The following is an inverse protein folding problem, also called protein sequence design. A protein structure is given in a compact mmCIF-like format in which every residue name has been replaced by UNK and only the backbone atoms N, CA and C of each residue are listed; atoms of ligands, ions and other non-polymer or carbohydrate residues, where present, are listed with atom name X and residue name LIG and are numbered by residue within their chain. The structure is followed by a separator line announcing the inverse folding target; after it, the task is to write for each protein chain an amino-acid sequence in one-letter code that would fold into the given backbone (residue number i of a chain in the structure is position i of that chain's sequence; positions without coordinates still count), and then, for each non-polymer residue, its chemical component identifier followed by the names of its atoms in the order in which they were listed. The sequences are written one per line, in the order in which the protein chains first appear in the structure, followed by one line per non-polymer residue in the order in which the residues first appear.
data_IF_800831184964
#
_entry.id   IF_800831184964
#
_cell.length_a   1.000
_cell.length_b   1.000
_cell.length_c   1.000
_cell.angle_alpha   90.00
_cell.angle_beta   90.00
_cell.angle_gamma   90.00
#
_symmetry.space_group_name_H-M   'P 1'
#
loop_
_entity.id
_entity.type
_entity.pdbx_description
1 polymer ?
#
# COMPACT_ATOMS: atom_id res chain seq x y z
N UNK A 1 -3.84 -9.68 -15.68
CA UNK A 1 -3.99 -8.43 -16.21
C UNK A 1 -3.58 -7.04 -16.55
N UNK A 2 -3.99 -6.46 -17.86
CA UNK A 2 -2.54 -5.82 -18.36
C UNK A 2 -3.06 -4.33 -17.40
N UNK A 3 -2.08 -3.66 -16.85
CA UNK A 3 -2.34 -2.65 -15.92
C UNK A 3 -3.08 -1.50 -16.38
N UNK A 4 -3.95 -0.50 -16.30
CA UNK A 4 -4.94 -0.03 -16.93
C UNK A 4 -3.97 1.69 -16.95
N UNK A 5 -3.78 2.57 -17.51
CA UNK A 5 -3.56 3.90 -17.31
C UNK A 5 -4.64 4.84 -17.09
N UNK A 6 -4.72 5.55 -16.48
CA UNK A 6 -5.79 6.66 -16.15
C UNK A 6 -6.00 7.83 -16.41
N UNK A 7 -5.65 8.30 -17.33
CA UNK A 7 -5.82 9.71 -17.51
C UNK A 7 -6.20 10.94 -16.73
N UNK A 8 -5.56 11.66 -15.69
CA UNK A 8 -5.76 12.61 -14.60
C UNK A 8 -5.93 14.32 -15.69
N UNK A 9 -5.51 14.42 -16.61
CA UNK A 9 -5.60 15.72 -17.30
C UNK A 9 -4.96 15.66 -18.57
N UNK A 10 -5.01 16.71 -19.34
CA UNK A 10 -4.59 16.45 -21.22
C UNK A 10 -3.48 16.17 -20.85
N UNK A 11 -2.48 16.29 -20.73
CA UNK A 11 -1.02 15.44 -20.69
C UNK A 11 -0.86 14.93 -19.65
N UNK A 12 -1.73 14.46 -18.30
CA UNK A 12 -0.85 13.38 -17.07
C UNK A 12 -1.52 12.44 -17.34
N UNK A 13 -1.60 11.52 -17.19
CA UNK A 13 -1.65 9.97 -17.31
C UNK A 13 -0.80 9.00 -15.78
N UNK A 14 -1.43 8.34 -15.41
CA UNK A 14 -1.00 7.76 -14.27
C UNK A 14 -1.14 6.19 -14.69
N UNK A 15 -0.55 5.22 -13.99
CA UNK A 15 -0.60 3.83 -13.77
C UNK A 15 -0.49 3.78 -12.55
N UNK A 16 -1.55 2.79 -11.43
CA UNK A 16 -1.82 2.29 -10.37
C UNK A 16 -0.84 0.93 -10.26
N UNK A 17 0.34 1.48 -10.03
CA UNK A 17 1.01 -0.01 -10.07
C UNK A 17 1.16 -0.25 -8.15
N UNK A 18 0.68 -1.74 -8.28
CA UNK A 18 0.13 -2.79 -7.22
C UNK A 18 -0.43 -1.71 -5.89
N UNK A 19 -1.44 -0.72 -6.47
CA UNK A 19 -1.82 -0.10 -5.53
C UNK A 19 -1.16 0.98 -4.48
N UNK A 20 -0.07 1.56 -4.98
CA UNK A 20 1.53 1.97 -4.18
C UNK A 20 0.69 3.41 -3.86
N UNK A 21 0.59 3.52 -2.09
CA UNK A 21 0.37 3.83 -0.84
C UNK A 21 0.94 3.95 0.25
N UNK A 22 1.67 4.77 0.45
CA UNK A 22 2.83 4.38 1.85
C UNK A 22 1.62 4.05 2.94
N UNK A 23 2.31 2.93 3.53
CA UNK A 23 1.71 2.23 4.72
C UNK A 23 1.96 3.35 6.04
N UNK A 24 1.24 3.47 6.71
CA UNK A 24 0.79 4.55 8.13
C UNK A 24 -0.01 3.74 9.40
N UNK A 25 0.90 3.69 10.21
CA UNK A 25 0.95 3.83 11.70
C UNK A 25 -0.13 4.12 12.59
N UNK A 26 -1.52 4.69 12.84
CA UNK A 26 -2.02 4.88 13.54
C UNK A 26 -2.33 5.00 15.14
N UNK A 27 -2.32 5.53 16.18
CA UNK A 27 -2.96 4.96 17.17
C UNK A 27 -4.64 5.22 17.02
N UNK A 28 -5.36 4.80 17.31
CA UNK A 28 -6.80 4.79 17.28
C UNK A 28 -7.37 5.04 18.81
N UNK A 29 -7.53 6.05 19.37
CA UNK A 29 -8.11 6.04 20.60
C UNK A 29 -10.04 5.62 20.91
N UNK A 30 -10.36 5.43 20.00
CA UNK A 30 -11.83 4.92 20.07
C UNK A 30 -11.79 3.43 20.09
N UNK A 31 -12.68 3.02 21.39
CA UNK A 31 -12.88 1.91 21.34
C UNK A 31 -13.23 1.22 20.34
N UNK A 32 -12.12 -0.07 20.67
CA UNK A 32 -11.32 -0.61 21.71
C UNK A 32 -10.14 0.52 21.12
N UNK A 33 -9.51 0.80 21.60
CA UNK A 33 -8.50 1.87 21.41
C UNK A 33 -7.01 0.37 20.75
N UNK A 34 -6.28 1.07 20.13
CA UNK A 34 -5.44 0.35 19.67
C UNK A 34 -4.90 0.85 18.20
N UNK A 35 -3.53 0.45 17.80
CA UNK A 35 -2.68 0.75 17.09
C UNK A 35 -2.95 -0.16 15.50
N UNK A 36 -3.59 0.87 14.29
CA UNK A 36 -4.23 1.00 13.01
C UNK A 36 -2.99 1.15 11.70
N UNK A 37 -2.88 -0.03 11.11
CA UNK A 37 -2.05 -0.07 9.76
C UNK A 37 -3.03 0.47 8.68
N UNK A 38 -3.20 1.83 8.31
CA UNK A 38 -3.38 2.14 7.09
C UNK A 38 -2.71 2.14 5.94
N UNK A 39 -3.03 1.27 4.45
CA UNK A 39 -2.27 1.02 3.15
C UNK A 39 -3.50 1.95 2.64
N UNK A 40 -2.92 2.96 1.91
CA UNK A 40 -3.54 4.23 1.39
C UNK A 40 -4.89 4.57 1.97
N UNK A 41 -5.79 4.65 1.30
CA UNK A 41 -7.28 4.45 2.05
C UNK A 41 -7.88 3.77 3.04
N UNK A 42 -7.44 2.45 2.37
CA UNK A 42 -7.84 1.46 3.37
C UNK A 42 -6.85 1.27 4.39
N UNK A 43 -7.76 1.29 5.81
CA UNK A 43 -7.33 0.65 7.21
C UNK A 43 -7.30 -1.56 7.24
N UNK A 44 -6.39 -1.95 7.75
CA UNK A 44 -6.74 -2.94 8.29
C UNK A 44 -7.96 -3.17 9.22
N UNK A 45 -8.26 -3.96 9.04
CA UNK A 45 -9.43 -4.28 9.75
C UNK A 45 -9.06 -4.53 11.70
N UNK A 46 -8.29 -5.19 11.43
CA UNK A 46 -7.51 -5.32 12.97
C UNK A 46 -6.32 -3.99 13.84
N UNK A 47 -6.91 -3.72 14.81
CA UNK A 47 -6.08 -2.87 15.56
C UNK A 47 -5.07 -4.15 16.74
N UNK A 48 -4.31 -3.43 16.69
CA UNK A 48 -2.63 -4.11 17.24
C UNK A 48 -2.95 -3.51 18.44
N UNK A 49 -2.83 -4.14 20.03
CA UNK A 49 -1.98 -3.92 21.17
C UNK A 49 -0.59 -2.56 21.65
N UNK A 50 0.12 -3.33 20.48
CA UNK A 50 1.41 -2.19 20.53
C UNK A 50 1.68 -1.93 19.10
N UNK A 51 3.00 -1.25 19.52
CA UNK A 51 3.42 0.07 18.34
C UNK A 51 4.34 -0.60 17.69
N UNK A 52 4.97 -1.80 18.07
CA UNK A 52 5.93 -2.64 17.72
C UNK A 52 5.34 -3.47 16.53
N UNK A 53 4.36 -4.15 16.96
CA UNK A 53 3.65 -5.42 16.01
C UNK A 53 2.97 -4.64 15.12
N UNK A 54 2.17 -3.41 15.48
CA UNK A 54 1.53 -2.77 14.19
C UNK A 54 3.06 -2.30 13.06
N UNK A 55 3.87 -1.97 13.54
CA UNK A 55 5.40 -1.66 12.71
C UNK A 55 6.06 -2.56 12.30
N UNK A 56 6.16 -3.66 12.68
CA UNK A 56 6.17 -5.16 11.96
C UNK A 56 5.30 -5.46 10.77
N UNK A 57 4.13 -5.34 11.10
CA UNK A 57 2.71 -5.54 10.12
C UNK A 57 3.02 -4.47 9.21
N UNK A 58 2.98 -3.45 9.29
CA UNK A 58 3.32 -2.53 8.40
C UNK A 58 4.47 -2.43 7.23
N UNK A 59 5.74 -3.11 8.33
CA UNK A 59 6.90 -3.37 7.41
C UNK A 59 6.41 -4.45 6.35
N UNK A 60 5.97 -5.33 6.82
CA UNK A 60 6.15 -6.79 5.92
C UNK A 60 4.77 -6.34 4.87
N UNK A 61 3.77 -5.37 5.13
CA UNK A 61 2.73 -5.04 4.01
C UNK A 61 3.66 -4.42 3.21
N UNK A 62 4.63 -3.25 3.77
CA UNK A 62 5.13 -2.38 2.79
C UNK A 62 6.69 -3.24 1.41
N UNK A 63 6.63 -4.29 2.46
CA UNK A 63 7.77 -5.04 1.79
C UNK A 63 6.71 -6.09 0.35
N UNK A 64 6.05 -6.31 1.18
CA UNK A 64 4.84 -7.35 -0.21
C UNK A 64 4.53 -6.06 -1.56
N UNK A 65 3.88 -5.02 -1.01
CA UNK A 65 3.24 -4.08 -1.39
C UNK A 65 4.54 -3.52 -3.05
N UNK A 66 6.08 -3.46 -2.53
CA UNK A 66 7.05 -3.16 -2.87
C UNK A 66 7.74 -4.18 -4.23
N UNK A 67 7.50 -5.94 -3.69
CA UNK A 67 7.59 -6.42 -4.24
C UNK A 67 6.83 -7.27 -5.59
N UNK A 68 5.45 -6.73 -5.49
CA UNK A 68 3.97 -6.74 -6.24
C UNK A 68 4.44 -5.15 -7.54
N UNK A 69 4.75 -4.33 -6.96
CA UNK A 69 5.14 -3.10 -7.72
C UNK A 69 6.28 -3.34 -8.71
N UNK A 70 7.32 -3.82 -8.07
CA UNK A 70 8.78 -4.47 -8.60
C UNK A 70 8.30 -5.83 -10.50
N UNK A 71 7.08 -6.89 -9.43
CA UNK A 71 6.97 -7.72 -10.45
C UNK A 71 5.82 -6.77 -11.40
N UNK A 72 4.80 -6.32 -11.05
CA UNK A 72 4.26 -5.33 -12.01
C UNK A 72 5.47 -4.96 -13.66
N UNK A 73 6.06 -4.12 -12.73
CA UNK A 73 7.31 -3.31 -13.05
C UNK A 73 7.61 -4.15 -14.34
N UNK A 74 8.52 -4.35 -14.00
CA UNK A 74 9.59 -6.68 -14.96
C UNK A 74 8.85 -6.44 -15.72
N UNK A 75 7.10 -6.90 -15.57
CA UNK A 75 6.28 -7.71 -16.72
C UNK A 75 6.13 -6.35 -17.63
N UNK A 76 5.81 -5.21 -17.54
CA UNK A 76 5.57 -3.76 -18.21
C UNK A 76 7.09 -3.53 -19.09
N UNK A 77 8.11 -3.98 -18.52
CA UNK A 77 9.59 -3.85 -19.76
C UNK A 77 9.39 -4.70 -20.87
N UNK A 78 9.99 -4.19 -22.10
CA UNK A 78 10.05 -5.08 -23.29
C UNK A 78 11.13 -6.37 -23.00
N UNK A 79 10.49 -7.28 -23.32
CA UNK A 79 12.09 -8.32 -23.29
C UNK A 79 13.17 -7.70 -24.43
N UNK A 80 14.12 -7.68 -23.70
CA UNK A 80 15.93 -7.28 -23.97
C UNK A 80 15.71 -7.72 -25.37
#
# INVERSE_FOLDING_TARGET
MAPEWTKHDDATYYMSLGKALLVTVVYERLTPPGWKVQVGQRALKDKFGSLEDAQKVAMAFAEKVAAAIRADLDALRPPA
#
